data_IF_159433099471
#
_entry.id   IF_159433099471
#
_cell.length_a   1.000
_cell.length_b   1.000
_cell.length_c   1.000
_cell.angle_alpha   90.00
_cell.angle_beta   90.00
_cell.angle_gamma   90.00
#
_symmetry.space_group_name_H-M   'P 1'
#
loop_
_entity.id
_entity.type
_entity.pdbx_description
1 polymer ?
#
# COMPACT_ATOMS: atom_id res chain seq x y z
N UNK A 1 -26.17 0.52 -1.39
CA UNK A 1 -24.69 0.63 -1.16
C UNK A 1 -24.50 -1.09 -1.60
N UNK A 2 -24.11 -1.76 -2.45
CA UNK A 2 -23.94 -3.00 -2.12
C UNK A 2 -23.05 -3.53 -2.24
N UNK A 3 -22.99 -4.87 -1.75
CA UNK A 3 -21.73 -5.58 -1.28
C UNK A 3 -20.64 -5.22 -2.08
N UNK A 4 -20.34 -5.18 -3.44
CA UNK A 4 -19.51 -4.84 -4.14
C UNK A 4 -18.85 -3.84 -3.67
N UNK A 5 -19.36 -2.53 -3.71
CA UNK A 5 -18.60 -1.51 -3.23
C UNK A 5 -18.24 -1.32 -1.73
N UNK A 6 -18.43 -2.07 -0.42
CA UNK A 6 -18.11 -1.76 0.27
C UNK A 6 -16.63 -2.58 0.49
N UNK A 7 -16.53 -3.35 -0.75
CA UNK A 7 -15.19 -4.05 -0.79
C UNK A 7 -13.99 -3.02 -1.60
N UNK A 8 -14.84 -2.73 -2.59
CA UNK A 8 -14.36 -1.28 -3.19
C UNK A 8 -13.77 -0.16 -2.06
N UNK A 9 -14.43 -0.06 -0.91
CA UNK A 9 -14.00 1.11 -0.26
C UNK A 9 -13.32 0.21 1.00
N UNK A 10 -13.31 -0.84 1.43
CA UNK A 10 -12.21 -1.63 1.96
C UNK A 10 -10.68 -1.52 1.50
N UNK A 11 -10.52 -1.44 -0.26
CA UNK A 11 -9.57 -1.07 -0.64
C UNK A 11 -8.94 0.21 -0.06
N UNK A 12 -9.29 1.21 0.20
CA UNK A 12 -8.82 2.37 0.71
C UNK A 12 -8.41 1.98 1.74
N UNK A 13 -8.87 1.04 2.55
CA UNK A 13 -8.62 1.00 3.92
C UNK A 13 -7.09 0.13 3.77
N UNK A 14 -7.06 -0.64 2.91
CA UNK A 14 -5.80 -1.81 3.20
C UNK A 14 -4.84 -0.84 2.70
N UNK A 15 -5.30 0.18 1.95
CA UNK A 15 -3.90 0.91 1.21
C UNK A 15 -3.57 2.24 2.43
N UNK A 16 -4.30 2.75 2.99
CA UNK A 16 -4.41 3.76 4.27
C UNK A 16 -2.99 2.68 5.38
N UNK A 17 -3.60 1.34 5.63
CA UNK A 17 -3.13 1.31 6.94
C UNK A 17 -1.19 0.34 5.96
N UNK A 18 -1.16 0.40 5.22
CA UNK A 18 0.25 0.65 4.61
C UNK A 18 1.40 1.30 4.67
N UNK A 19 0.25 2.75 4.93
CA UNK A 19 0.80 3.93 4.63
C UNK A 19 0.99 4.21 6.16
N UNK A 20 0.19 3.86 6.96
CA UNK A 20 0.19 4.57 8.14
C UNK A 20 0.28 3.87 9.32
N UNK A 21 0.14 2.74 8.86
CA UNK A 21 0.77 1.11 10.32
C UNK A 21 1.42 0.35 9.68
N UNK A 22 1.41 -0.89 10.26
CA UNK A 22 2.67 -2.02 9.95
C UNK A 22 2.13 -2.82 8.88
N UNK A 23 3.20 -3.00 7.60
CA UNK A 23 2.83 -3.73 6.83
C UNK A 23 3.73 -4.99 7.04
N UNK A 24 3.57 -5.92 6.15
CA UNK A 24 4.73 -7.45 6.51
C UNK A 24 5.11 -7.55 5.18
N UNK A 25 6.07 -7.52 5.06
CA UNK A 25 7.37 -7.44 4.25
C UNK A 25 8.50 -8.52 4.35
N UNK A 26 8.52 -9.37 3.99
CA UNK A 26 9.28 -10.94 3.93
C UNK A 26 9.12 -11.59 5.14
N UNK A 27 8.07 -11.77 5.54
CA UNK A 27 7.58 -12.27 6.95
C UNK A 27 7.91 -11.44 8.33
N UNK A 28 8.25 -10.13 8.07
CA UNK A 28 8.47 -9.48 9.22
C UNK A 28 7.29 -8.13 9.03
N UNK A 29 7.29 -7.35 10.53
CA UNK A 29 6.51 -6.07 10.43
C UNK A 29 6.60 -5.27 10.42
N UNK A 30 6.82 -4.49 9.39
CA UNK A 30 7.40 -2.87 9.34
C UNK A 30 6.58 -1.96 9.22
N UNK A 31 6.99 -0.72 9.46
CA UNK A 31 6.48 0.73 9.73
C UNK A 31 7.42 1.20 8.28
N UNK A 32 6.20 1.56 7.19
CA UNK A 32 7.12 2.25 6.35
C UNK A 32 7.78 3.73 6.75
N UNK A 33 7.33 4.56 7.76
CA UNK A 33 7.89 5.63 8.11
C UNK A 33 8.95 5.50 8.90
N UNK A 34 9.23 4.56 9.49
CA UNK A 34 10.31 3.92 10.46
C UNK A 34 11.62 3.40 9.42
N UNK A 35 11.40 2.93 8.11
CA UNK A 35 12.26 2.67 7.20
C UNK A 35 12.69 3.96 6.24
N UNK A 36 11.89 4.53 6.43
CA UNK A 36 12.41 6.01 5.50
C UNK A 36 13.26 6.82 6.47
N UNK A 37 13.34 7.02 7.41
CA UNK A 37 14.16 7.24 8.99
C UNK A 37 15.12 6.35 8.58
N UNK A 38 15.28 4.99 8.94
CA UNK A 38 16.66 4.82 9.19
C UNK A 38 17.45 4.67 7.49
N UNK A 39 16.56 4.69 6.18
CA UNK A 39 17.28 4.91 5.32
C UNK A 39 17.95 6.41 4.91
N UNK A 40 17.24 6.84 4.72
CA UNK A 40 17.21 8.65 4.67
C UNK A 40 18.40 9.77 5.90
N UNK A 41 18.16 8.50 6.82
CA UNK A 41 18.82 9.44 7.76
C UNK A 41 20.10 8.58 8.39
N UNK A 42 20.05 7.24 8.51
CA UNK A 42 20.28 6.52 9.10
C UNK A 42 21.50 5.75 8.08
N UNK A 43 21.35 5.93 6.82
CA UNK A 43 22.22 5.15 5.93
C UNK A 43 21.75 3.44 5.42
N UNK A 44 20.76 3.19 6.71
CA UNK A 44 20.36 2.11 6.72
C UNK A 44 19.87 1.40 5.11
N UNK A 45 20.99 0.47 4.64
CA UNK A 45 20.55 0.03 3.45
C UNK A 45 19.24 -1.29 3.03
N UNK A 46 19.43 -2.13 4.05
CA UNK A 46 18.56 -2.96 4.20
C UNK A 46 16.50 -2.07 4.72
N UNK A 47 16.90 -1.38 5.21
CA UNK A 47 15.46 -0.52 5.18
C UNK A 47 14.95 -0.06 3.72
N UNK A 48 16.19 0.36 2.95
CA UNK A 48 16.15 0.73 1.67
C UNK A 48 15.07 -0.45 0.78
N UNK A 49 15.97 -1.42 0.98
CA UNK A 49 15.39 -2.51 0.20
C UNK A 49 14.03 -2.81 0.18
N UNK A 50 13.78 -2.95 1.80
CA UNK A 50 12.43 -3.00 2.35
C UNK A 50 11.18 -1.84 1.96
N UNK A 51 12.03 -0.08 1.79
CA UNK A 51 10.82 0.82 1.34
C UNK A 51 10.42 0.26 -0.42
N UNK A 52 11.14 -0.12 -0.89
CA UNK A 52 10.92 -0.64 -2.63
C UNK A 52 10.36 -1.43 -2.50
N UNK A 53 10.16 -2.31 -1.93
CA UNK A 53 9.26 -3.86 -1.77
C UNK A 53 7.56 -3.06 -1.28
N UNK A 54 7.48 -2.41 -0.74
CA UNK A 54 6.55 -1.63 0.04
C UNK A 54 6.13 -0.71 -1.08
N UNK A 55 7.14 -0.14 -1.94
CA UNK A 55 6.68 0.88 -3.11
C UNK A 55 6.16 0.11 -4.06
N UNK A 56 6.34 -0.87 -4.38
CA UNK A 56 5.86 -2.18 -4.99
C UNK A 56 4.22 -2.88 -5.16
N UNK A 57 4.31 -2.91 -3.53
CA UNK A 57 3.00 -3.39 -3.25
C UNK A 57 2.02 -2.04 -3.46
N UNK A 58 2.46 -1.30 -3.15
CA UNK A 58 1.43 0.22 -3.41
C UNK A 58 1.09 0.38 -4.64
N UNK A 59 2.07 0.62 -5.15
CA UNK A 59 1.71 0.18 -6.82
C UNK A 59 1.10 -0.54 -7.75
N UNK A 60 1.08 -2.12 -7.08
CA UNK A 60 0.06 -3.00 -7.63
C UNK A 60 -1.40 -2.68 -7.23
N UNK A 61 -1.75 -2.33 -5.81
CA UNK A 61 -2.70 -2.16 -5.18
C UNK A 61 -3.27 -0.58 -5.94
N UNK A 62 -2.70 0.38 -6.53
CA UNK A 62 -2.92 1.86 -6.62
C UNK A 62 -3.57 1.45 -8.51
N UNK A 63 -2.77 0.57 -8.86
CA UNK A 63 -3.15 -0.42 -10.15
C UNK A 63 -4.83 -0.82 -10.15
N UNK A 64 -4.90 -2.14 -9.41
CA UNK A 64 -6.28 -2.48 -9.10
C UNK A 64 -6.92 -1.24 -9.05
N UNK A 65 -6.98 -0.29 -8.00
CA UNK A 65 -8.04 1.14 -8.09
C UNK A 65 -8.66 1.91 -8.75
N UNK A 66 -7.07 1.93 -9.68
CA UNK A 66 -7.67 3.13 -11.06
C UNK A 66 -8.60 1.39 -12.04
N UNK A 67 -8.07 0.43 -11.93
CA UNK A 67 -9.03 -0.35 -12.91
C UNK A 67 -10.07 -0.77 -12.27
N UNK A 68 -10.25 -0.51 -10.96
CA UNK A 68 -11.66 -0.47 -10.46
C UNK A 68 -12.61 1.05 -10.49
N UNK A 69 -11.98 1.75 -10.70
CA UNK A 69 -12.72 3.32 -11.07
C UNK A 69 -12.73 3.26 -12.30
N UNK A 70 -12.27 2.68 -13.27
CA UNK A 70 -12.78 2.78 -14.64
C UNK A 70 -13.58 1.49 -14.87
N UNK A 71 -13.72 0.74 -14.47
CA UNK A 71 -14.79 -0.19 -14.44
C UNK A 71 -16.23 -0.06 -13.88
N UNK A 72 -16.47 0.94 -12.47
CA UNK A 72 -17.21 1.55 -12.26
C UNK A 72 -18.30 2.73 -12.76
N UNK A 73 -17.06 3.40 -13.48
CA UNK A 73 -17.61 4.51 -14.49
C UNK A 73 -18.13 4.45 -15.37
N UNK A 74 -18.23 2.69 -16.00
CA UNK A 74 -18.79 2.65 -17.05
C UNK A 74 -20.40 2.14 -16.74
N UNK A 75 -20.30 2.07 -15.96
CA UNK A 75 -21.81 2.02 -14.88
C UNK A 75 -22.45 2.67 -14.36
N UNK A 76 -22.12 4.27 -14.91
CA UNK A 76 -23.03 5.15 -13.61
C UNK A 76 -23.55 5.70 -15.29
#
# INVERSE_FOLDING_TARGET
MTTENIELVDKYDQLLKILTEEVEVDGKKVKLKDDFEKFFIKSNKTAGVRIRKIMQILRKNAEDIRIDVQNHKKTI
#
